data_IF_160126371802
#
_entry.id   IF_160126371802
#
_cell.length_a   1.000
_cell.length_b   1.000
_cell.length_c   1.000
_cell.angle_alpha   90.00
_cell.angle_beta   90.00
_cell.angle_gamma   90.00
#
_symmetry.space_group_name_H-M   'P 1'
#
loop_
_entity.id
_entity.type
_entity.pdbx_description
1 polymer ?
#
# COMPACT_ATOMS: atom_id res chain seq x y z
N UNK A 1 27.51 -5.23 6.46
CA UNK A 1 26.57 -4.50 5.58
C UNK A 1 25.64 -3.60 5.83
N UNK A 2 25.69 -2.64 5.26
CA UNK A 2 24.76 -0.91 5.24
C UNK A 2 24.08 -1.78 5.12
N UNK A 3 22.85 -1.55 6.53
CA UNK A 3 21.54 -1.11 6.42
C UNK A 3 21.05 0.17 5.96
N UNK A 4 20.40 -0.37 4.46
CA UNK A 4 20.25 0.89 3.71
C UNK A 4 18.90 1.61 4.61
N UNK A 5 19.09 2.52 5.18
CA UNK A 5 18.52 3.57 6.23
C UNK A 5 17.49 4.52 5.89
N UNK A 6 17.71 4.67 4.18
CA UNK A 6 16.66 5.50 3.44
C UNK A 6 15.37 5.30 4.50
N UNK A 7 14.73 6.35 4.74
CA UNK A 7 13.52 6.36 4.86
C UNK A 7 12.25 6.03 3.89
N UNK A 8 11.31 4.83 4.61
CA UNK A 8 9.95 5.01 3.71
C UNK A 8 9.48 5.74 2.91
N UNK A 9 8.76 6.66 3.66
CA UNK A 9 8.80 7.74 3.00
C UNK A 9 9.25 9.20 2.98
N UNK A 10 9.51 9.51 1.56
CA UNK A 10 10.04 11.35 1.69
C UNK A 10 9.07 11.93 0.86
N UNK A 11 9.71 12.91 1.17
CA UNK A 11 8.09 14.62 0.92
C UNK A 11 9.11 15.21 0.19
N UNK A 12 8.87 15.85 -0.81
CA UNK A 12 9.50 17.00 -1.88
C UNK A 12 8.15 17.67 -2.60
N UNK A 13 8.96 18.62 -2.69
CA UNK A 13 7.59 19.99 -3.10
C UNK A 13 8.42 20.26 -4.71
N UNK A 14 7.10 20.33 -5.63
CA UNK A 14 7.21 20.33 -6.97
C UNK A 14 5.95 21.38 -7.54
N UNK A 15 6.83 22.72 -7.91
CA UNK A 15 5.43 23.44 -8.37
C UNK A 15 5.21 23.81 -7.08
N UNK A 16 5.00 24.07 -6.22
CA UNK A 16 4.78 24.98 -5.27
C UNK A 16 3.80 23.63 -4.72
N UNK A 17 3.90 22.36 -4.37
CA UNK A 17 2.95 21.32 -3.82
C UNK A 17 4.12 20.99 -3.04
N UNK A 18 3.49 20.55 -1.78
CA UNK A 18 4.71 19.58 -1.08
C UNK A 18 3.46 18.50 -0.70
N UNK A 19 3.88 16.85 -1.57
CA UNK A 19 3.59 15.91 -1.28
C UNK A 19 4.61 14.70 -0.85
N UNK A 20 4.10 13.93 -0.23
CA UNK A 20 4.65 12.45 0.33
C UNK A 20 4.39 11.13 -0.28
N UNK A 21 5.48 10.71 -0.79
CA UNK A 21 4.80 9.36 -0.81
C UNK A 21 6.30 8.33 -0.33
N UNK A 22 5.79 6.95 -0.54
CA UNK A 22 7.15 6.07 -1.10
C UNK A 22 8.00 6.09 -1.52
N UNK A 23 9.32 6.29 -0.79
CA UNK A 23 10.47 6.61 -1.58
C UNK A 23 11.05 4.59 -2.01
N UNK A 24 10.46 3.89 -1.59
CA UNK A 24 10.48 2.13 -1.77
C UNK A 24 9.44 1.86 -1.42
N UNK A 25 9.08 0.17 -1.91
CA UNK A 25 8.23 -0.81 -1.61
C UNK A 25 8.64 -0.89 0.39
N UNK A 26 7.83 -1.25 1.12
CA UNK A 26 7.67 -2.08 2.10
C UNK A 26 8.17 -3.14 2.18
N UNK A 27 9.53 -3.79 1.90
CA UNK A 27 9.30 -5.58 2.00
C UNK A 27 9.51 -5.61 3.53
N UNK A 28 7.80 -5.99 3.63
CA UNK A 28 7.71 -7.09 4.96
C UNK A 28 7.97 -8.58 4.77
N UNK A 29 8.49 -9.34 5.32
CA UNK A 29 8.38 -10.65 5.63
C UNK A 29 6.89 -11.14 5.91
N UNK A 30 6.40 -12.25 5.09
CA UNK A 30 4.77 -13.06 5.57
C UNK A 30 4.53 -13.09 6.87
N UNK A 31 5.54 -13.18 7.57
CA UNK A 31 5.70 -14.06 9.34
C UNK A 31 5.66 -12.39 10.30
N UNK A 32 6.74 -11.21 9.48
CA UNK A 32 6.61 -10.11 10.28
C UNK A 32 5.69 -9.56 11.04
N UNK A 33 5.76 -9.59 12.18
CA UNK A 33 5.18 -8.51 13.41
C UNK A 33 5.46 -6.86 12.91
N UNK A 34 3.86 -6.09 12.93
CA UNK A 34 3.98 -4.91 11.81
C UNK A 34 3.11 -4.23 13.27
N UNK A 35 3.94 -2.61 13.23
CA UNK A 35 2.88 -1.51 13.86
C UNK A 35 2.75 -0.64 13.19
N UNK A 36 1.82 -0.08 13.30
CA UNK A 36 1.06 1.06 12.43
C UNK A 36 0.59 2.29 13.43
N UNK A 37 1.04 3.61 13.90
CA UNK A 37 0.26 4.59 14.47
C UNK A 37 0.31 5.47 13.41
N UNK A 38 -0.82 5.96 13.50
CA UNK A 38 -1.49 7.48 13.27
C UNK A 38 -3.14 7.32 13.39
N UNK A 39 -3.72 8.30 12.44
CA UNK A 39 -4.89 9.10 12.34
C UNK A 39 -5.85 8.15 11.52
N UNK A 40 -6.63 7.28 12.22
CA UNK A 40 -7.76 6.41 11.22
C UNK A 40 -8.65 7.03 10.83
N UNK A 41 -9.37 7.15 9.13
CA UNK A 41 -10.49 7.62 9.01
C UNK A 41 -11.30 6.67 8.59
N UNK A 42 -12.85 7.20 8.75
CA UNK A 42 -13.11 8.82 9.03
C UNK A 42 -13.15 8.76 10.34
N UNK A 43 -13.23 8.64 11.42
CA UNK A 43 -13.40 9.00 12.75
C UNK A 43 -12.08 9.89 13.16
N UNK A 44 -11.39 10.03 12.87
CA UNK A 44 -9.66 11.01 12.78
C UNK A 44 -9.63 10.53 13.84
N UNK A 45 -9.76 9.73 14.47
CA UNK A 45 -8.76 9.36 15.64
C UNK A 45 -7.68 8.33 15.85
N UNK A 46 -6.76 8.79 16.66
CA UNK A 46 -5.21 8.64 16.75
C UNK A 46 -5.03 7.10 17.02
N UNK A 47 -5.12 6.30 16.62
CA UNK A 47 -4.60 4.55 16.99
C UNK A 47 -3.57 3.88 16.38
N UNK A 48 -3.33 2.80 17.65
CA UNK A 48 -2.13 1.97 16.90
C UNK A 48 -2.88 0.88 16.45
N UNK A 49 -2.49 0.25 15.40
CA UNK A 49 -2.49 -1.04 14.23
C UNK A 49 -1.66 -2.15 14.77
N UNK A 50 -2.01 -3.16 15.04
CA UNK A 50 -1.15 -4.45 14.97
C UNK A 50 -1.66 -5.21 14.15
N UNK A 51 -0.42 -5.83 13.00
CA UNK A 51 -0.46 -6.73 11.94
C UNK A 51 0.61 -7.98 12.58
N UNK A 52 -0.33 -9.11 12.15
CA UNK A 52 0.10 -10.56 12.80
C UNK A 52 -0.28 -11.34 11.52
N UNK A 53 0.89 -12.08 10.87
CA UNK A 53 0.30 -12.95 9.56
C UNK A 53 -0.30 -12.18 8.85
N UNK A 54 -0.13 -11.15 8.39
CA UNK A 54 -1.36 -10.59 7.25
C UNK A 54 -2.68 -9.54 7.94
N UNK A 55 -3.01 -10.12 9.16
CA UNK A 55 -4.25 -9.63 9.81
C UNK A 55 -4.12 -8.68 11.12
N UNK A 56 -4.89 -7.77 10.88
CA UNK A 56 -5.28 -6.68 11.64
C UNK A 56 -5.35 -7.62 13.32
N UNK A 57 -4.79 -7.21 14.08
CA UNK A 57 -4.93 -8.13 15.86
C UNK A 57 -4.82 -6.84 17.00
N UNK A 58 -5.29 -7.72 17.79
CA UNK A 58 -5.50 -6.29 19.11
C UNK A 58 -4.07 -6.54 19.45
N UNK A 59 -2.92 -5.55 20.37
CA UNK A 59 -1.83 -5.47 20.31
C UNK A 59 -1.57 -5.14 22.07
N UNK A 60 -0.49 -4.86 22.38
CA UNK A 60 0.44 -4.90 21.85
C UNK A 60 1.36 -6.38 21.73
N UNK A 61 1.74 -5.52 20.35
CA UNK A 61 2.94 -7.18 19.98
C UNK A 61 4.15 -6.93 20.15
N UNK A 62 4.87 -7.83 20.80
CA UNK A 62 6.48 -7.57 21.55
C UNK A 62 7.53 -7.85 20.44
N UNK A 63 8.30 -6.85 19.98
CA UNK A 63 9.26 -7.14 19.19
C UNK A 63 8.36 -6.70 17.33
N UNK A 64 6.88 -6.16 17.43
CA UNK A 64 7.02 -5.34 16.50
C UNK A 64 7.69 -4.23 15.62
N UNK A 65 7.63 -4.11 14.17
CA UNK A 65 8.44 -3.42 13.55
C UNK A 65 7.45 -2.39 13.32
N UNK A 66 8.04 -1.17 13.36
CA UNK A 66 7.17 0.05 13.31
C UNK A 66 6.81 0.32 11.45
N UNK A 67 6.27 0.21 11.62
CA UNK A 67 6.00 -0.05 9.26
C UNK A 67 5.98 1.83 9.33
N UNK A 68 4.98 2.61 10.35
CA UNK A 68 4.43 3.97 9.80
C UNK A 68 4.05 4.36 11.25
N UNK A 69 4.02 5.55 11.50
CA UNK A 69 4.39 6.70 12.40
C UNK A 69 3.82 7.70 11.97
N UNK A 70 2.54 8.38 12.61
CA UNK A 70 2.17 10.47 12.29
C UNK A 70 1.47 10.16 10.82
N UNK A 71 1.11 9.13 10.21
CA UNK A 71 0.74 8.75 8.98
C UNK A 71 -1.05 9.10 9.08
N UNK A 72 -1.51 8.89 7.70
CA UNK A 72 -3.00 8.79 7.81
C UNK A 72 -3.41 7.35 7.49
N UNK A 73 -4.38 6.69 7.96
CA UNK A 73 -4.80 5.46 7.94
C UNK A 73 -6.05 5.58 7.33
N UNK A 74 -6.18 4.83 6.04
CA UNK A 74 -7.22 4.88 5.23
C UNK A 74 -7.73 3.42 4.89
N UNK A 75 -8.66 2.55 5.13
CA UNK A 75 -9.34 1.38 4.03
C UNK A 75 -8.47 1.55 3.03
N UNK A 76 -8.08 0.40 1.93
CA UNK A 76 -7.65 -0.06 1.34
C UNK A 76 -8.69 0.50 -0.02
N UNK A 77 -8.35 1.08 -1.08
CA UNK A 77 -9.40 2.19 -2.26
C UNK A 77 -10.34 0.41 -3.15
N UNK A 78 -11.23 0.68 -3.34
CA UNK A 78 -11.95 -0.42 -3.89
C UNK A 78 -12.01 0.61 -5.52
N UNK A 79 -11.22 -0.16 -6.75
CA UNK A 79 -11.54 0.06 -8.13
C UNK A 79 -12.74 -0.88 -8.30
N UNK A 80 -14.40 -0.07 -8.51
CA UNK A 80 -15.24 -1.19 -8.63
C UNK A 80 -15.52 -1.55 -10.43
N UNK A 81 -14.97 -0.59 -11.48
CA UNK A 81 -14.66 -0.66 -12.71
C UNK A 81 -13.28 -0.71 -13.25
N UNK A 82 -12.64 -1.62 -13.44
CA UNK A 82 -10.86 -1.48 -14.13
C UNK A 82 -11.04 -2.58 -15.15
N UNK A 83 -9.84 -2.49 -16.00
CA UNK A 83 -9.67 -3.49 -17.38
C UNK A 83 -8.22 -3.88 -16.84
N UNK A 84 -7.84 -5.00 -16.02
CA UNK A 84 -6.52 -5.63 -15.74
C UNK A 84 -6.32 -6.04 -16.92
N UNK A 85 -5.37 -6.24 -17.26
CA UNK A 85 -4.98 -7.30 -18.44
C UNK A 85 -5.46 -6.53 -19.91
N UNK A 86 -5.79 -5.13 -19.64
CA UNK A 86 -5.90 -4.45 -21.29
C UNK A 86 -4.92 -3.37 -21.50
N UNK A 87 -4.55 -3.10 -22.92
CA UNK A 87 -3.78 -1.84 -23.21
C UNK A 87 -4.48 -1.00 -24.67
N UNK A 88 -3.85 -0.30 -25.15
CA UNK A 88 -4.09 0.21 -26.23
C UNK A 88 -4.69 -0.31 -27.49
N UNK A 89 -3.90 -2.05 -27.52
CA UNK A 89 -3.96 -3.24 -28.88
C UNK A 89 -4.80 -3.89 -28.39
N UNK A 90 -5.26 -4.53 -27.39
CA UNK A 90 -6.20 -5.14 -26.32
C UNK A 90 -5.95 -5.83 -25.38
N UNK A 91 -6.28 -7.23 -25.54
CA UNK A 91 -5.83 -7.94 -24.02
C UNK A 91 -4.55 -8.03 -24.23
N UNK A 92 -3.33 -8.32 -22.89
CA UNK A 92 -2.13 -9.02 -23.10
C UNK A 92 -1.56 -9.79 -22.06
N UNK A 93 -0.90 -10.22 -22.05
CA UNK A 93 -0.34 -11.39 -21.50
C UNK A 93 -0.15 -11.60 -19.71
N UNK A 94 -0.56 -12.08 -18.89
CA UNK A 94 -0.68 -12.63 -17.63
C UNK A 94 0.61 -11.73 -16.94
N UNK A 95 1.88 -11.96 -17.55
CA UNK A 95 2.57 -11.15 -16.99
C UNK A 95 3.10 -9.88 -16.94
N UNK A 96 2.14 -9.11 -17.85
CA UNK A 96 1.62 -7.31 -17.96
C UNK A 96 0.51 -7.18 -17.25
N UNK A 97 -0.29 -8.26 -17.13
CA UNK A 97 -1.45 -8.05 -16.23
C UNK A 97 -1.28 -7.91 -14.88
N UNK A 98 -0.13 -8.78 -14.25
CA UNK A 98 -0.05 -8.74 -12.92
C UNK A 98 1.07 -7.71 -12.85
N UNK A 99 1.72 -7.22 -13.57
CA UNK A 99 2.56 -5.30 -13.36
C UNK A 99 1.46 -4.49 -13.47
N UNK A 100 0.58 -4.51 -14.46
CA UNK A 100 -0.50 -3.43 -14.02
C UNK A 100 -1.63 -3.29 -12.84
N UNK A 101 -1.63 -4.88 -11.97
CA UNK A 101 -2.07 -5.29 -10.71
C UNK A 101 -1.36 -4.43 -9.67
N UNK A 102 0.11 -4.60 -9.62
CA UNK A 102 1.12 -4.35 -8.92
C UNK A 102 1.06 -2.21 -8.83
N UNK A 103 0.51 -2.17 -10.35
CA UNK A 103 0.96 -0.95 -10.42
C UNK A 103 -0.09 0.02 -9.59
N UNK A 104 -1.47 -0.75 -9.59
CA UNK A 104 -2.66 -0.35 -9.32
C UNK A 104 -2.53 -0.60 -7.86
N UNK A 105 -1.85 -1.22 -6.86
CA UNK A 105 -1.59 -1.36 -5.43
C UNK A 105 -0.99 -0.74 -5.42
N UNK A 106 0.38 0.09 -5.66
CA UNK A 106 1.03 0.74 -5.23
C UNK A 106 -0.18 1.97 -5.25
N UNK A 107 -0.46 2.76 -6.00
CA UNK A 107 -1.62 4.03 -6.20
C UNK A 107 -2.65 3.45 -4.46
N UNK A 108 -2.64 2.27 -3.84
CA UNK A 108 -3.63 2.33 -2.78
C UNK A 108 -4.56 1.42 -3.04
N UNK A 109 -5.28 0.90 -4.43
CA UNK A 109 -6.11 0.42 -4.75
C UNK A 109 -5.68 -1.01 -4.63
N UNK A 110 -6.56 -1.79 -3.68
CA UNK A 110 -6.21 -3.07 -2.72
C UNK A 110 -7.86 -4.11 -3.20
N UNK A 111 -8.15 -3.54 -3.95
CA UNK A 111 -9.57 -4.03 -4.28
C UNK A 111 -9.85 -4.35 -5.84
N UNK A 112 -9.89 -4.52 -6.57
CA UNK A 112 -10.37 -4.38 -8.25
C UNK A 112 -11.47 -5.22 -8.64
N UNK A 113 -12.20 -4.88 -9.48
CA UNK A 113 -13.88 -5.35 -10.06
C UNK A 113 -13.01 -5.14 -11.54
N UNK A 114 -13.01 -6.53 -11.97
CA UNK A 114 -12.53 -6.60 -13.30
C UNK A 114 -13.46 -6.34 -13.98
N UNK A 115 -13.99 -5.26 -14.91
CA UNK A 115 -15.25 -5.25 -15.90
C UNK A 115 -14.86 -6.33 -16.90
N UNK A 116 -13.98 -7.01 -17.69
CA UNK A 116 -13.76 -8.07 -18.38
C UNK A 116 -12.71 -7.65 -19.46
N UNK A 117 -11.82 -8.18 -19.95
CA UNK A 117 -11.37 -8.53 -21.21
C UNK A 117 -11.91 -9.04 -22.72
N UNK A 118 -12.25 -8.81 -23.74
CA UNK A 118 -12.41 -9.05 -24.92
C UNK A 118 -11.51 -10.47 -25.49
N UNK A 119 -12.41 -11.88 -25.63
CA UNK A 119 -11.24 -12.80 -25.67
C UNK A 119 -10.97 -12.36 -27.29
#
# INVERSE_FOLDING_TARGET
MTEDTQPLFHTHTHDGWTHTHMAREAQTAPDEDLRIRGVVLPDGEERELWVHDGVLVEGPLSGARTLADGCWIIPGLVDAHNHIGLDAHGAVGTETADEQARTEAKTGTLLIRDAGSPS
#
